data_IF_142847142769
#
_entry.id   IF_142847142769
#
_cell.length_a   1.000
_cell.length_b   1.000
_cell.length_c   1.000
_cell.angle_alpha   90.00
_cell.angle_beta   90.00
_cell.angle_gamma   90.00
#
_symmetry.space_group_name_H-M   'P 1'
#
loop_
_entity.id
_entity.type
_entity.pdbx_description
1 polymer ?
#
# COMPACT_ATOMS: atom_id res chain seq x y z
N UNK A 1 12.56 -9.18 13.52
CA UNK A 1 12.94 -9.92 13.83
C UNK A 1 13.56 -10.96 12.74
N UNK A 2 13.60 -12.30 12.75
CA UNK A 2 14.21 -12.74 11.52
C UNK A 2 13.30 -12.96 9.83
N UNK A 3 12.18 -12.88 10.29
CA UNK A 3 10.63 -13.04 9.46
C UNK A 3 10.96 -11.46 8.41
N UNK A 4 10.63 -10.84 9.71
CA UNK A 4 10.40 -9.04 8.78
C UNK A 4 11.53 -8.65 8.44
N UNK A 5 12.70 -9.22 8.74
CA UNK A 5 14.27 -8.87 7.54
C UNK A 5 14.37 -9.52 6.81
N UNK A 6 13.66 -10.62 6.61
CA UNK A 6 13.29 -11.44 4.68
C UNK A 6 12.25 -10.86 4.12
N UNK A 7 11.40 -10.36 4.68
CA UNK A 7 9.57 -9.95 4.22
C UNK A 7 10.33 -8.22 3.70
N UNK A 8 11.13 -7.75 4.26
CA UNK A 8 11.40 -6.22 4.06
C UNK A 8 12.70 -6.15 2.54
N UNK A 9 13.37 -7.13 2.71
CA UNK A 9 14.39 -7.51 1.58
C UNK A 9 13.46 -7.85 0.40
N UNK A 10 12.73 -8.82 0.45
CA UNK A 10 11.60 -9.29 -0.26
C UNK A 10 10.56 -8.16 -1.33
N UNK A 11 10.10 -7.48 -0.29
CA UNK A 11 9.62 -6.48 -0.75
C UNK A 11 9.83 -5.36 -1.07
N UNK A 12 11.40 -4.98 -0.92
CA UNK A 12 12.31 -3.73 -1.37
C UNK A 12 12.75 -4.18 -2.64
N UNK A 13 12.76 -5.78 -3.13
CA UNK A 13 13.20 -5.94 -4.04
C UNK A 13 11.95 -5.91 -5.38
N UNK A 14 10.91 -6.45 -5.07
CA UNK A 14 9.37 -6.27 -5.39
C UNK A 14 8.71 -4.99 -5.87
N UNK A 15 9.23 -3.57 -4.99
CA UNK A 15 8.94 -2.50 -5.09
C UNK A 15 9.92 -1.73 -5.81
N UNK A 16 11.09 -2.35 -6.37
CA UNK A 16 12.27 -1.64 -6.72
C UNK A 16 11.88 -0.69 -8.32
N UNK A 17 12.03 0.45 -8.52
CA UNK A 17 11.25 0.88 -9.74
C UNK A 17 9.67 1.47 -9.76
N UNK A 18 9.43 0.62 -8.75
CA UNK A 18 7.21 0.80 -8.73
C UNK A 18 7.06 2.26 -8.36
N UNK A 19 8.01 2.77 -7.50
CA UNK A 19 7.72 4.15 -6.75
C UNK A 19 7.63 4.11 -5.44
N UNK A 20 7.09 2.85 -4.82
CA UNK A 20 7.02 2.21 -3.39
C UNK A 20 8.20 2.48 -2.83
N UNK A 21 7.93 3.25 -1.51
CA UNK A 21 9.18 3.04 -0.60
C UNK A 21 8.93 2.50 0.55
N UNK A 22 10.23 1.25 0.75
CA UNK A 22 10.01 0.49 2.06
C UNK A 22 10.65 0.93 3.24
N UNK A 23 10.08 1.22 4.33
CA UNK A 23 10.97 1.54 5.62
C UNK A 23 10.39 0.85 6.51
N UNK A 24 11.56 -0.15 6.73
CA UNK A 24 11.78 -0.50 8.64
C UNK A 24 11.53 0.11 9.92
N UNK A 25 10.46 0.25 10.61
CA UNK A 25 10.04 0.91 11.94
C UNK A 25 10.17 -0.56 13.06
N UNK A 26 11.71 -0.62 13.75
CA UNK A 26 11.66 -1.53 14.55
C UNK A 26 10.90 -2.76 13.64
N UNK A 27 9.72 -3.53 14.43
CA UNK A 27 8.99 -4.68 14.37
C UNK A 27 8.44 -4.65 13.19
N UNK A 28 7.54 -3.15 12.54
CA UNK A 28 6.67 -3.31 11.75
C UNK A 28 7.68 -2.73 10.21
N UNK A 29 7.05 -2.87 9.64
CA UNK A 29 7.48 -2.37 7.54
C UNK A 29 6.07 -1.61 7.59
N UNK A 30 7.13 -0.21 6.88
CA UNK A 30 5.90 0.69 6.42
C UNK A 30 6.08 0.77 5.31
N UNK A 31 5.10 0.97 4.24
CA UNK A 31 5.40 0.88 2.60
C UNK A 31 4.57 2.08 2.32
N UNK A 32 5.25 3.34 1.98
CA UNK A 32 4.88 4.58 1.20
C UNK A 32 4.88 4.75 -0.10
N UNK A 33 3.32 4.63 -0.36
CA UNK A 33 2.94 4.98 -1.94
C UNK A 33 2.74 6.00 -2.50
N UNK A 34 3.19 6.74 -3.17
CA UNK A 34 2.93 7.84 -4.38
C UNK A 34 1.22 7.73 -4.58
N UNK A 35 0.44 9.17 -3.80
CA UNK A 35 -0.87 9.11 -4.53
C UNK A 35 -0.93 9.46 -6.09
N UNK A 36 0.40 9.83 -6.56
CA UNK A 36 0.14 10.25 -8.33
C UNK A 36 0.47 8.65 -9.34
N UNK A 37 1.21 8.02 -8.57
CA UNK A 37 1.62 6.48 -9.11
C UNK A 37 0.55 5.41 -8.93
N UNK A 38 0.04 5.45 -7.44
CA UNK A 38 -0.69 4.74 -6.85
C UNK A 38 -2.18 4.90 -7.55
N UNK A 39 -2.81 6.11 -7.76
CA UNK A 39 -4.02 6.26 -7.98
C UNK A 39 -4.24 7.34 -9.70
N UNK A 40 -5.38 7.06 -10.08
CA UNK A 40 -5.44 7.95 -11.13
C UNK A 40 -5.85 9.46 -10.61
N UNK A 41 -5.49 10.85 -11.79
CA UNK A 41 -5.42 11.72 -11.25
C UNK A 41 -6.90 12.33 -9.97
N UNK A 42 -6.92 12.80 -9.24
CA UNK A 42 -8.16 13.51 -8.52
C UNK A 42 -8.98 12.24 -8.36
N UNK A 43 -8.33 10.92 -8.18
CA UNK A 43 -9.37 9.60 -7.94
C UNK A 43 -8.77 8.74 -7.08
N UNK A 44 -9.67 7.75 -6.44
CA UNK A 44 -9.83 7.26 -5.66
C UNK A 44 -9.37 5.56 -6.18
N UNK A 45 -9.47 5.63 -7.73
CA UNK A 45 -9.35 4.43 -8.57
C UNK A 45 -7.52 4.20 -8.75
N UNK A 46 -7.40 2.91 -8.30
CA UNK A 46 -6.24 2.37 -9.05
C UNK A 46 -5.93 2.54 -9.97
N UNK A 47 -4.24 3.17 -9.94
CA UNK A 47 -3.73 3.00 -11.28
C UNK A 47 -3.44 1.60 -12.13
N UNK A 48 -3.81 1.50 -13.40
CA UNK A 48 -3.63 -0.03 -14.11
C UNK A 48 -2.09 -0.86 -13.98
N UNK A 49 -0.87 0.49 -14.01
CA UNK A 49 0.19 0.24 -13.70
C UNK A 49 0.37 -0.31 -12.33
N UNK A 50 -0.19 0.30 -11.39
CA UNK A 50 -0.36 -0.11 -9.98
C UNK A 50 -0.48 -1.86 -9.49
N UNK A 51 -1.56 -2.23 -10.49
CA UNK A 51 -2.21 -3.32 -10.19
C UNK A 51 -0.99 -4.41 -9.61
N UNK A 52 0.32 -4.48 -10.72
CA UNK A 52 0.78 -5.54 -10.34
C UNK A 52 1.62 -5.20 -9.15
N UNK A 53 2.61 -4.09 -8.76
CA UNK A 53 3.02 -3.57 -7.37
C UNK A 53 2.13 -4.51 -6.09
N UNK A 54 0.85 -3.87 -6.74
CA UNK A 54 -0.28 -4.60 -5.32
C UNK A 54 -0.73 -6.10 -5.25
N UNK A 55 -0.22 -7.03 -6.41
CA UNK A 55 -0.36 -8.44 -6.40
C UNK A 55 0.87 -8.76 -5.94
N UNK A 56 1.95 -8.14 -5.84
CA UNK A 56 3.13 -8.72 -5.34
C UNK A 56 2.87 -8.06 -3.47
N UNK A 57 2.54 -7.25 -3.03
CA UNK A 57 2.00 -7.22 -1.80
C UNK A 57 1.19 -7.95 -1.58
N UNK A 58 0.11 -8.02 -2.02
CA UNK A 58 -0.80 -9.50 -1.87
C UNK A 58 -0.46 -11.10 -1.62
N UNK A 59 0.78 -10.87 -2.23
CA UNK A 59 1.25 -12.36 -2.06
C UNK A 59 2.44 -12.37 -1.36
N UNK A 60 3.23 -11.12 -0.62
CA UNK A 60 3.82 -10.61 0.29
C UNK A 60 3.27 -11.04 1.82
N UNK A 61 2.03 -10.16 1.60
CA UNK A 61 1.16 -10.23 3.23
C UNK A 61 0.50 -11.92 2.91
N UNK A 62 0.15 -12.80 2.04
CA UNK A 62 -0.35 -13.60 2.10
C UNK A 62 0.76 -14.99 2.73
N UNK A 63 1.87 -14.64 2.67
CA UNK A 63 3.33 -15.44 2.55
C UNK A 63 3.41 -15.26 4.23
N UNK A 64 3.38 -13.96 5.17
CA UNK A 64 3.57 -13.45 5.78
C UNK A 64 2.29 -13.08 6.75
N UNK A 65 1.47 -13.64 7.06
CA UNK A 65 -0.27 -13.75 7.42
C UNK A 65 0.17 -13.47 8.93
N UNK A 66 1.36 -13.59 9.69
CA UNK A 66 1.13 -13.40 11.50
C UNK A 66 1.05 -12.05 11.55
N UNK A 67 1.34 -11.40 10.26
CA UNK A 67 1.01 -9.47 11.15
C UNK A 67 -0.58 -8.89 10.59
N UNK A 68 -0.87 -8.00 10.99
CA UNK A 68 -1.63 -7.14 11.20
C UNK A 68 -1.30 -6.36 9.83
N UNK A 69 -2.18 -5.79 8.96
CA UNK A 69 -2.13 -5.25 7.95
C UNK A 69 -2.76 -3.63 8.50
N UNK A 70 -1.93 -2.71 8.00
CA UNK A 70 -2.87 -1.27 8.37
C UNK A 70 -2.76 -0.29 7.22
N UNK A 71 -3.64 -0.20 6.57
CA UNK A 71 -3.89 1.17 5.01
C UNK A 71 -4.42 2.16 5.55
N UNK A 72 -3.44 3.39 5.75
CA UNK A 72 -3.33 4.42 5.74
C UNK A 72 -3.52 5.32 4.45
N UNK A 73 -4.73 5.99 3.98
CA UNK A 73 -4.46 6.97 2.88
C UNK A 73 -3.98 8.20 3.32
N UNK A 74 -3.07 8.98 2.38
CA UNK A 74 -2.50 10.20 2.85
C UNK A 74 -3.05 11.49 1.41
N UNK A 75 -3.43 12.03 1.62
CA UNK A 75 -3.84 13.21 -0.10
C UNK A 75 -3.03 14.51 0.75
N UNK A 76 -3.03 15.48 -0.28
CA UNK A 76 -2.30 16.08 -0.16
C UNK A 76 -2.54 17.79 0.60
N UNK A 77 -2.22 18.05 1.25
CA UNK A 77 -2.88 19.49 1.52
C UNK A 77 -3.51 20.47 0.67
N UNK A 78 -3.11 20.38 -0.53
CA UNK A 78 -4.33 21.37 -1.67
C UNK A 78 -5.03 20.74 -1.70
N UNK A 79 -6.28 21.98 -1.22
CA UNK A 79 -7.75 21.77 -1.43
C UNK A 79 -8.56 21.65 0.36
N UNK A 80 -9.78 21.82 0.16
CA UNK A 80 -10.70 21.79 1.52
C UNK A 80 -10.38 20.31 2.23
N UNK A 81 -9.61 20.63 3.66
CA UNK A 81 -9.68 19.38 4.63
C UNK A 81 -10.25 18.34 4.51
N UNK A 82 -11.49 18.91 4.17
CA UNK A 82 -12.46 17.85 4.11
C UNK A 82 -13.03 17.06 3.12
N UNK A 83 -12.72 17.51 1.90
CA UNK A 83 -12.47 16.69 0.54
C UNK A 83 -11.33 15.95 0.92
N UNK A 84 -10.47 16.45 1.27
CA UNK A 84 -8.66 15.88 1.32
C UNK A 84 -9.06 14.22 2.07
N UNK A 85 -9.68 14.20 3.16
CA UNK A 85 -9.81 13.00 4.21
C UNK A 85 -10.81 12.29 3.60
N UNK A 86 -11.99 12.98 2.96
CA UNK A 86 -12.61 11.81 2.40
C UNK A 86 -12.07 10.78 0.95
N UNK A 87 -11.31 11.56 0.24
CA UNK A 87 -10.52 11.54 -0.61
C UNK A 87 -9.61 10.30 -0.07
N UNK A 88 -8.62 10.55 0.60
CA UNK A 88 -7.65 9.57 1.39
C UNK A 88 -8.59 8.48 1.98
N UNK A 89 -9.61 8.73 2.55
CA UNK A 89 -10.40 7.44 3.15
C UNK A 89 -11.24 6.14 1.70
N UNK A 90 -11.42 6.80 0.98
CA UNK A 90 -11.55 6.42 -0.15
C UNK A 90 -10.65 5.48 -0.88
N UNK A 91 -9.51 6.38 -0.83
CA UNK A 91 -8.38 5.68 -1.20
C UNK A 91 -7.83 4.40 -0.87
N UNK A 92 -7.90 4.66 0.73
CA UNK A 92 -7.54 3.22 1.39
C UNK A 92 -8.36 2.18 1.59
N UNK A 93 -9.81 2.44 1.21
CA UNK A 93 -10.33 1.56 1.06
C UNK A 93 -10.66 0.92 -0.65
N UNK A 94 -10.17 1.58 -1.82
CA UNK A 94 -9.92 0.99 -2.53
C UNK A 94 -8.58 0.19 -2.88
N UNK A 95 -7.83 0.31 -2.04
CA UNK A 95 -6.51 -0.30 -1.61
C UNK A 95 -7.01 -1.77 -1.38
N UNK A 96 -7.54 -1.64 0.35
CA UNK A 96 -7.82 -2.94 0.81
C UNK A 96 -9.07 -3.91 0.44
N UNK A 97 -9.56 -3.16 -0.37
CA UNK A 97 -11.16 -4.29 -1.16
C UNK A 97 -10.35 -4.78 -2.38
N UNK A 98 -9.14 -4.24 -2.95
CA UNK A 98 -8.33 -5.03 -4.01
C UNK A 98 -7.40 -6.38 -3.11
N UNK A 99 -6.84 -5.83 -2.26
CA UNK A 99 -5.99 -6.79 -1.34
C UNK A 99 -6.93 -7.69 -0.59
N UNK A 100 -7.94 -7.74 -0.44
CA UNK A 100 -8.88 -8.70 0.35
C UNK A 100 -9.64 -9.50 -0.78
N UNK A 101 -9.77 -8.32 -2.07
CA UNK A 101 -10.41 -9.56 -3.60
C UNK A 101 -9.28 -10.37 -3.41
N UNK A 102 -7.97 -10.38 -3.40
CA UNK A 102 -6.69 -11.12 -3.36
C UNK A 102 -6.68 -11.83 -2.62
N UNK A 103 -7.23 -12.13 -1.55
CA UNK A 103 -7.33 -13.27 -0.79
C UNK A 103 -6.30 -12.97 0.47
N UNK A 104 -5.96 -11.21 0.34
CA UNK A 104 -5.71 -11.30 1.73
C UNK A 104 -6.44 -11.24 2.67
N UNK A 105 -6.45 -11.72 3.89
CA UNK A 105 -7.24 -11.89 5.71
C UNK A 105 -6.54 -10.77 6.52
N UNK A 106 -7.55 -9.56 6.39
CA UNK A 106 -7.43 -8.14 7.27
C UNK A 106 -7.65 -8.93 8.62
#
# INVERSE_FOLDING_TARGET
GYYADKQEAELRRQMEGTGVEVQRQGDDIKLIMPGNITFATDSANIAPSFYAPLNNLANSFKQYNQNTIEIVGYTDSTGSRQHNMDLSQRRAQSVAGYLTAQGVDG
#
